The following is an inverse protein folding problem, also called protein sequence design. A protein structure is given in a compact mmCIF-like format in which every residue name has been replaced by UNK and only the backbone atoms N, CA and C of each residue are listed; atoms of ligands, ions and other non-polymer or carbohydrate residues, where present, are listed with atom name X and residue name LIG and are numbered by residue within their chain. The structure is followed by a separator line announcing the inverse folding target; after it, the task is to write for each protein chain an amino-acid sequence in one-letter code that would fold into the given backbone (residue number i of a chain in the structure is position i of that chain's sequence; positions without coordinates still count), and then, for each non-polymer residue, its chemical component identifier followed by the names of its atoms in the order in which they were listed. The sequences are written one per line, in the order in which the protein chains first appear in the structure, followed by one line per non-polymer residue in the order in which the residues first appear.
data_IF_498426784702
#
_entry.id   IF_498426784702
#
_cell.length_a   1.000
_cell.length_b   1.000
_cell.length_c   1.000
_cell.angle_alpha   90.00
_cell.angle_beta   90.00
_cell.angle_gamma   90.00
#
_symmetry.space_group_name_H-M   'P 1'
#
loop_
_entity.id
_entity.type
_entity.pdbx_description
1 polymer ?
#
# COMPACT_ATOMS: atom_id res chain seq x y z
N UNK A 1 -21.15 -22.88 -24.26
CA UNK A 1 -22.49 -22.54 -23.03
C UNK A 1 -20.69 -22.95 -21.90
N UNK A 2 -21.33 -22.38 -20.52
CA UNK A 2 -20.31 -23.14 -19.88
C UNK A 2 -18.96 -22.73 -19.61
N UNK A 3 -18.42 -21.13 -20.65
CA UNK A 3 -17.91 -20.58 -20.24
C UNK A 3 -17.25 -18.94 -19.62
N UNK A 4 -18.56 -18.70 -18.84
CA UNK A 4 -19.14 -17.35 -18.38
C UNK A 4 -18.29 -17.25 -17.61
N UNK A 5 -17.85 -17.76 -16.35
CA UNK A 5 -16.49 -17.75 -15.38
C UNK A 5 -15.19 -17.35 -16.24
N UNK A 6 -14.84 -18.73 -16.92
CA UNK A 6 -13.48 -18.02 -17.45
C UNK A 6 -13.24 -16.67 -18.39
N UNK A 7 -14.51 -15.89 -18.93
CA UNK A 7 -14.36 -14.87 -19.67
C UNK A 7 -14.70 -13.56 -18.86
N UNK A 8 -15.48 -14.10 -17.76
CA UNK A 8 -15.32 -12.54 -16.99
C UNK A 8 -13.85 -12.39 -15.61
N UNK A 9 -13.32 -13.48 -15.82
CA UNK A 9 -11.77 -13.49 -14.81
C UNK A 9 -11.02 -12.07 -15.59
N UNK A 10 -10.94 -12.34 -17.05
CA UNK A 10 -10.17 -11.84 -18.09
C UNK A 10 -10.49 -10.07 -17.36
N UNK A 11 -11.51 -9.93 -16.99
CA UNK A 11 -12.42 -8.60 -16.88
C UNK A 11 -12.17 -8.13 -15.54
N UNK A 12 -12.59 -9.35 -14.74
CA UNK A 12 -12.06 -9.42 -13.55
C UNK A 12 -10.92 -8.59 -13.13
N UNK A 13 -9.20 -9.15 -13.98
CA UNK A 13 -8.15 -8.78 -13.32
C UNK A 13 -7.63 -7.61 -13.77
N UNK A 14 -8.21 -6.46 -14.65
CA UNK A 14 -8.65 -5.43 -14.97
C UNK A 14 -9.05 -4.53 -13.47
N UNK A 15 -10.02 -5.03 -13.42
CA UNK A 15 -11.05 -4.15 -12.21
C UNK A 15 -10.32 -4.37 -11.34
N UNK A 16 -9.81 -5.58 -10.52
CA UNK A 16 -8.80 -5.40 -9.43
C UNK A 16 -7.47 -4.15 -8.89
N UNK A 17 -7.38 -4.35 -10.92
CA UNK A 17 -6.33 -3.05 -11.11
C UNK A 17 -6.98 -1.60 -10.45
N UNK A 18 -8.06 -1.37 -11.26
CA UNK A 18 -9.23 -0.22 -11.02
C UNK A 18 -9.17 0.20 -9.32
N UNK A 19 -9.69 -1.18 -8.56
CA UNK A 19 -9.52 -0.88 -7.06
C UNK A 19 -8.35 -0.68 -6.40
N UNK A 20 -7.02 -0.65 -6.94
CA UNK A 20 -5.66 -1.10 -6.27
C UNK A 20 -5.71 0.92 -6.74
N UNK A 21 -5.47 1.43 -7.78
CA UNK A 21 -5.29 2.54 -8.14
C UNK A 21 -6.40 3.92 -7.76
N UNK A 22 -7.36 3.46 -7.52
CA UNK A 22 -8.84 3.90 -7.30
C UNK A 22 -8.32 3.94 -5.49
N UNK A 23 -7.99 3.39 -4.87
CA UNK A 23 -7.66 3.51 -3.59
C UNK A 23 -6.64 4.47 -3.18
N UNK A 24 -5.16 3.93 -3.82
CA UNK A 24 -4.07 4.76 -3.98
C UNK A 24 -4.69 6.09 -4.72
N UNK A 25 -5.23 6.22 -5.23
CA UNK A 25 -5.31 7.90 -5.71
C UNK A 25 -5.89 8.80 -4.54
N UNK A 26 -7.31 7.85 -3.70
CA UNK A 26 -8.09 8.32 -2.52
C UNK A 26 -6.78 8.36 -1.49
N UNK A 27 -5.80 8.05 -1.64
CA UNK A 27 -4.72 8.09 -0.18
C UNK A 27 -4.03 9.40 -0.51
N UNK A 28 -3.74 9.30 -1.84
CA UNK A 28 -2.79 10.44 -1.99
C UNK A 28 -4.15 12.01 -2.03
N UNK A 29 -4.67 12.40 -2.28
CA UNK A 29 -5.79 13.33 -2.58
C UNK A 29 -6.15 13.61 -0.61
N UNK A 30 -6.08 12.57 -0.10
CA UNK A 30 -6.79 12.83 1.63
C UNK A 30 -5.62 13.32 1.75
N UNK A 31 -4.36 12.70 1.99
CA UNK A 31 -2.87 12.96 2.26
C UNK A 31 -2.81 14.62 2.07
N UNK A 32 -3.18 14.90 0.68
CA UNK A 32 -2.71 16.11 0.21
C UNK A 32 -3.49 17.20 0.91
N UNK A 33 -4.44 16.83 1.30
CA UNK A 33 -5.61 18.31 2.15
C UNK A 33 -5.17 17.88 3.23
N UNK A 34 -4.83 17.15 4.06
CA UNK A 34 -4.14 17.13 5.13
C UNK A 34 -3.24 17.54 5.65
N UNK A 35 -2.20 17.63 4.43
CA UNK A 35 -1.19 18.10 5.33
C UNK A 35 -0.84 19.70 4.51
N UNK A 36 -2.21 20.35 3.39
CA UNK A 36 -2.66 22.00 3.13
C UNK A 36 -3.28 22.14 4.47
N UNK A 37 -4.36 21.66 5.22
CA UNK A 37 -4.59 21.84 6.34
C UNK A 37 -3.86 21.93 7.37
N UNK A 38 -3.02 21.28 7.83
CA UNK A 38 -2.15 21.22 8.77
C UNK A 38 -0.77 22.29 8.38
N UNK A 39 -1.15 22.85 7.52
CA UNK A 39 0.49 23.69 6.98
C UNK A 39 -0.69 24.78 7.28
N UNK A 40 -1.87 25.11 7.45
CA UNK A 40 -2.53 26.43 7.60
C UNK A 40 -2.91 26.24 9.05
N UNK A 41 -3.19 25.34 9.37
CA UNK A 41 -4.28 25.44 11.25
C UNK A 41 -2.74 25.22 12.01
N UNK A 42 -3.23 26.52 13.30
CA UNK A 42 -2.46 26.86 14.11
C UNK A 42 -2.73 26.02 15.48
N UNK A 43 -2.23 25.34 16.01
CA UNK A 43 -2.81 24.96 17.95
C UNK A 43 -1.56 25.19 18.45
N UNK A 44 -1.68 25.41 19.82
CA UNK A 44 -0.56 25.76 20.61
C UNK A 44 0.44 26.94 20.29
N UNK A 45 -0.38 27.76 19.58
CA UNK A 45 0.71 29.12 19.18
C UNK A 45 1.52 28.85 17.20
N UNK A 46 2.08 27.68 16.79
CA UNK A 46 2.17 27.03 15.62
C UNK A 46 1.53 26.28 15.20
N UNK A 47 1.89 26.26 13.51
CA UNK A 47 0.91 25.30 12.57
C UNK A 47 1.12 24.01 12.87
N UNK A 48 0.27 23.42 12.70
CA UNK A 48 0.07 21.74 12.84
C UNK A 48 1.47 21.34 12.85
N UNK A 49 1.54 21.52 11.16
CA UNK A 49 2.66 20.88 10.16
C UNK A 49 3.98 21.31 11.23
N UNK A 50 4.37 21.97 11.94
CA UNK A 50 5.15 22.45 12.71
C UNK A 50 5.22 21.34 14.02
N UNK A 51 4.41 20.89 14.36
CA UNK A 51 4.15 20.53 15.97
C UNK A 51 4.78 18.61 15.33
N UNK A 52 6.11 18.11 16.24
CA UNK A 52 6.93 17.12 15.85
C UNK A 52 5.57 16.05 16.19
N UNK A 53 4.39 15.71 16.99
CA UNK A 53 3.56 14.35 16.70
C UNK A 53 3.39 14.67 15.38
N UNK A 54 2.23 15.71 14.60
CA UNK A 54 1.33 15.36 13.62
C UNK A 54 2.65 15.30 12.41
N UNK A 55 3.97 15.60 12.30
CA UNK A 55 4.32 15.53 11.25
C UNK A 55 4.85 14.15 11.63
N UNK A 56 5.09 13.43 12.26
CA UNK A 56 4.98 11.85 12.52
C UNK A 56 4.10 11.41 11.89
N UNK A 57 2.86 11.74 12.31
CA UNK A 57 1.60 11.20 11.77
C UNK A 57 1.64 11.42 9.80
N UNK A 58 1.49 12.47 9.60
CA UNK A 58 1.77 12.63 8.28
C UNK A 58 2.77 12.16 7.36
N UNK A 59 4.32 12.09 8.18
CA UNK A 59 5.10 11.43 7.42
C UNK A 59 4.81 9.95 7.29
N UNK A 60 4.25 9.19 7.80
CA UNK A 60 3.89 8.25 7.91
C UNK A 60 2.70 7.54 7.20
N UNK A 61 1.65 8.74 6.78
CA UNK A 61 0.81 8.77 5.90
C UNK A 61 1.10 8.58 4.29
N UNK A 62 2.38 9.65 4.63
CA UNK A 62 2.82 9.66 3.30
C UNK A 62 3.97 8.31 2.99
N UNK A 63 4.57 7.72 3.70
CA UNK A 63 5.14 6.54 3.08
C UNK A 63 4.04 5.59 3.02
N UNK A 64 2.98 5.19 3.84
CA UNK A 64 1.90 4.53 3.12
C UNK A 64 1.02 4.85 1.87
N UNK A 65 1.14 6.14 1.94
CA UNK A 65 0.06 6.43 0.01
C UNK A 65 1.24 6.15 -1.41
N UNK A 66 2.82 6.60 -0.70
CA UNK A 66 3.55 6.43 -1.88
C UNK A 66 4.24 4.97 -2.25
N UNK A 67 4.10 4.26 -0.78
CA UNK A 67 3.67 2.31 -1.39
C UNK A 67 3.12 2.32 -2.48
N UNK A 68 2.08 2.35 -1.95
CA UNK A 68 0.61 2.09 -2.70
C UNK A 68 0.93 2.35 -3.99
N UNK A 69 1.22 3.73 -4.04
CA UNK A 69 1.23 4.14 -5.28
C UNK A 69 2.38 3.23 -6.01
N UNK A 70 3.44 3.12 -6.02
CA UNK A 70 4.48 2.30 -6.17
C UNK A 70 3.67 0.65 -6.81
N UNK A 71 3.31 0.11 -5.66
CA UNK A 71 2.54 -1.04 -6.51
C UNK A 71 1.98 -1.23 -6.91
N UNK A 72 0.58 -0.21 -7.02
CA UNK A 72 -0.73 -0.10 -8.10
C UNK A 72 0.51 -0.09 -9.54
N UNK A 73 1.38 1.23 -9.46
CA UNK A 73 1.72 1.25 -11.09
C UNK A 73 2.71 0.05 -11.74
N UNK A 74 2.91 -0.73 -10.27
CA UNK A 74 4.00 -1.33 -10.41
C UNK A 74 3.08 -2.67 -11.34
N UNK A 75 1.79 -2.52 -10.95
CA UNK A 75 0.90 -3.94 -11.01
C UNK A 75 0.48 -3.35 -12.45
N UNK A 76 0.18 -1.74 -12.91
CA UNK A 76 -0.33 -1.25 -14.44
C UNK A 76 0.52 -2.02 -15.22
N UNK A 77 1.77 -2.00 -14.81
CA UNK A 77 3.15 -2.31 -16.10
C UNK A 77 2.84 -3.78 -16.44
N UNK A 78 2.40 -4.63 -15.41
CA UNK A 78 2.42 -6.07 -15.99
C UNK A 78 1.36 -6.10 -16.95
N UNK A 79 0.48 -5.11 -16.74
CA UNK A 79 -0.49 -5.75 -17.92
C UNK A 79 0.04 -4.71 -19.30
N UNK A 80 0.70 -3.56 -18.88
CA UNK A 80 0.99 -3.32 -20.74
C UNK A 80 2.24 -4.13 -21.11
N UNK A 81 3.13 -4.67 -20.15
CA UNK A 81 3.80 -5.93 -20.46
C UNK A 81 3.32 -7.44 -20.95
N UNK A 82 2.24 -7.67 -20.90
CA UNK A 82 1.34 -8.96 -21.00
C UNK A 82 2.42 -10.12 -22.08
N UNK A 83 3.00 -9.14 -23.01
CA UNK A 83 3.80 -10.03 -24.03
C UNK A 83 5.30 -10.26 -23.07
N UNK A 84 5.49 -10.42 -22.10
CA UNK A 84 6.65 -10.85 -21.33
C UNK A 84 6.09 -11.89 -20.37
N UNK A 85 6.77 -13.03 -19.84
CA UNK A 85 6.61 -14.21 -19.19
C UNK A 85 6.57 -13.87 -17.35
N UNK A 86 7.67 -13.20 -17.20
CA UNK A 86 8.09 -12.79 -16.20
C UNK A 86 6.70 -11.70 -15.54
N UNK A 87 6.26 -10.70 -16.73
CA UNK A 87 5.35 -10.04 -15.93
C UNK A 87 4.12 -10.10 -16.03
N UNK A 88 4.03 -11.52 -16.65
CA UNK A 88 2.47 -12.65 -16.65
C UNK A 88 2.65 -12.92 -15.59
N UNK A 89 3.96 -14.03 -15.17
CA UNK A 89 3.55 -14.15 -14.19
C UNK A 89 3.49 -13.35 -12.71
N UNK A 90 4.21 -12.01 -13.10
CA UNK A 90 3.72 -10.91 -12.00
C UNK A 90 2.42 -10.30 -11.60
N UNK A 91 1.64 -10.02 -12.56
CA UNK A 91 0.30 -10.03 -12.90
C UNK A 91 -0.06 -11.16 -12.16
N UNK A 92 -0.21 -12.41 -12.27
CA UNK A 92 -1.08 -13.37 -11.41
C UNK A 92 -1.12 -13.54 -10.05
N UNK A 93 0.43 -12.84 -9.68
CA UNK A 93 0.78 -13.20 -8.49
C UNK A 93 0.30 -11.41 -7.91
N UNK A 94 0.50 -10.45 -8.57
CA UNK A 94 0.41 -8.91 -7.85
C UNK A 94 -0.95 -8.13 -8.21
N UNK A 95 -1.63 -9.06 -8.87
CA UNK A 95 -3.10 -8.59 -8.85
C UNK A 95 -4.00 -8.58 -7.66
N UNK A 96 -4.17 -9.91 -7.39
CA UNK A 96 -4.92 -10.26 -5.90
C UNK A 96 -3.68 -9.44 -4.54
N UNK A 97 -2.39 -9.54 -4.58
CA UNK A 97 -1.72 -8.62 -3.12
C UNK A 97 -2.26 -7.51 -3.37
N UNK A 98 -2.42 -6.82 -4.53
CA UNK A 98 -2.09 -5.16 -4.82
C UNK A 98 -3.49 -4.83 -3.83
N UNK A 99 -4.88 -5.61 -4.56
CA UNK A 99 -6.40 -5.12 -4.43
C UNK A 99 -6.41 -5.48 -2.91
N UNK A 100 -5.61 -6.71 -2.27
CA UNK A 100 -5.84 -7.48 -1.06
C UNK A 100 -5.28 -6.02 -0.26
N UNK A 101 -4.12 -5.40 -0.04
CA UNK A 101 -3.34 -4.50 0.58
C UNK A 101 -3.52 -3.39 0.70
N UNK A 102 -3.58 -2.80 -0.61
CA UNK A 102 -3.72 -1.35 -0.83
C UNK A 102 -5.37 -1.03 -0.69
N UNK A 103 -6.48 -1.96 -0.65
CA UNK A 103 -7.66 -1.63 -0.30
C UNK A 103 -8.48 -1.51 1.34
N UNK A 104 -7.48 -3.06 1.56
CA UNK A 104 -7.39 -3.38 2.97
C UNK A 104 -7.12 -1.89 4.07
N UNK A 105 -5.68 -1.07 3.56
CA UNK A 105 -5.29 -0.17 4.57
C UNK A 105 -5.98 0.98 4.16
N UNK A 106 -6.78 1.58 3.18
CA UNK A 106 -7.14 2.67 2.56
C UNK A 106 -8.29 2.97 3.73
N UNK A 107 -9.12 2.46 4.57
CA UNK A 107 -10.12 2.59 5.05
C UNK A 107 -9.36 3.64 6.79
N UNK A 108 -8.16 2.81 7.51
CA UNK A 108 -7.47 3.38 8.48
C UNK A 108 -6.89 4.42 7.82
N UNK A 109 -6.54 4.71 6.94
CA UNK A 109 -5.55 5.69 6.34
C UNK A 109 -6.63 7.10 5.97
N UNK A 110 -7.66 7.05 5.33
CA UNK A 110 -8.14 7.87 5.45
C UNK A 110 -9.18 8.24 6.75
N UNK A 111 -9.22 7.42 7.73
CA UNK A 111 -9.68 7.78 9.08
C UNK A 111 -8.77 9.25 9.87
N UNK A 112 -7.50 8.31 9.66
CA UNK A 112 -6.76 9.52 10.54
C UNK A 112 -5.99 10.45 9.48
N UNK A 113 -6.35 10.50 8.34
CA UNK A 113 -6.51 11.62 7.22
C UNK A 113 -7.02 12.69 7.60
N UNK A 114 -8.39 11.80 7.61
CA UNK A 114 -9.83 13.18 7.88
C UNK A 114 -9.63 13.56 9.48
N UNK A 115 -9.09 13.20 10.31
CA UNK A 115 -8.66 13.61 11.99
C UNK A 115 -8.13 14.62 11.67
N UNK A 116 -6.53 14.60 10.98
CA UNK A 116 -5.51 15.89 10.93
C UNK A 116 -6.49 16.86 10.49
N UNK A 117 -8.24 16.92 10.25
CA UNK A 117 -8.92 17.95 9.79
C UNK A 117 -9.72 18.59 11.32
N UNK A 118 -9.61 17.65 12.48
CA UNK A 118 -10.88 17.50 12.93
C UNK A 118 -11.89 16.99 12.75
N UNK A 119 -12.64 18.42 13.55
CA UNK A 119 -14.36 18.17 13.70
C UNK A 119 -14.72 18.52 11.98
N UNK A 120 -14.28 19.35 11.34
CA UNK A 120 -14.50 19.71 9.84
C UNK A 120 -14.56 18.92 8.94
N UNK A 121 -13.58 17.33 9.15
CA UNK A 121 -13.16 16.34 8.63
C UNK A 121 -14.19 15.31 8.28
N UNK A 122 -15.28 15.35 9.38
CA UNK A 122 -16.34 14.47 9.68
C UNK A 122 -17.60 15.17 8.92
N UNK A 123 -17.47 16.45 8.99
CA UNK A 123 -19.15 17.33 8.32
C UNK A 123 -18.94 17.16 6.36
N UNK A 124 -19.82 16.38 5.95
CA UNK A 124 -20.64 16.65 4.66
C UNK A 124 -20.90 17.67 4.20
N UNK A 125 -21.58 18.61 4.49
CA UNK A 125 -22.08 19.76 4.24
C UNK A 125 -20.78 21.38 4.22
N UNK A 126 -21.30 22.13 3.38
CA UNK A 126 -20.67 23.54 3.67
C UNK A 126 -19.17 23.44 3.15
N UNK A 127 -18.80 22.89 2.27
CA UNK A 127 -17.83 22.70 1.55
C UNK A 127 -16.58 21.75 1.74
N UNK A 128 -17.16 20.69 3.30
CA UNK A 128 -16.32 20.37 4.15
C UNK A 128 -16.07 18.77 3.82
N UNK A 129 -17.19 18.60 3.19
CA UNK A 129 -17.72 16.83 2.71
C UNK A 129 -16.23 15.88 1.98
N UNK A 130 -15.49 16.47 1.34
CA UNK A 130 -14.73 15.54 0.68
C UNK A 130 -13.61 14.78 1.35
N UNK A 131 -12.95 14.85 2.74
CA UNK A 131 -12.38 13.68 3.75
C UNK A 131 -13.64 12.73 4.15
N UNK A 132 -15.17 13.23 4.52
CA UNK A 132 -15.85 12.46 4.77
C UNK A 132 -16.28 11.57 3.91
N UNK A 133 -16.56 12.18 2.56
CA UNK A 133 -16.88 11.46 1.24
C UNK A 133 -15.74 10.32 0.70
N UNK A 134 -14.50 10.84 1.11
CA UNK A 134 -13.67 9.73 0.98
C UNK A 134 -13.77 8.60 1.64
N UNK A 135 -13.51 8.61 2.97
CA UNK A 135 -13.70 7.77 3.73
C UNK A 135 -14.96 6.96 3.80
N UNK A 136 -16.06 6.97 3.50
CA UNK A 136 -17.18 6.42 3.08
C UNK A 136 -16.94 5.86 1.79
N UNK A 137 -16.03 6.33 0.88
CA UNK A 137 -15.44 5.38 -0.68
C UNK A 137 -14.80 4.33 0.00
N UNK A 138 -13.49 4.40 1.08
CA UNK A 138 -12.41 3.72 0.90
C UNK A 138 -12.86 1.88 1.09
N UNK A 139 -13.95 1.24 1.94
CA UNK A 139 -14.39 0.11 2.16
C UNK A 139 -14.97 -0.53 0.63
N UNK A 140 -15.32 0.32 0.16
CA UNK A 140 -15.95 -0.11 -1.28
C UNK A 140 -14.94 -1.28 -2.03
N UNK A 141 -13.78 -0.31 -2.83
CA UNK A 141 -12.57 -1.10 -3.54
C UNK A 141 -12.61 -2.21 -2.35
N UNK A 142 -12.22 -2.38 -1.14
CA UNK A 142 -12.05 -3.63 -0.53
C UNK A 142 -13.24 -4.60 -0.38
N UNK A 143 -14.26 -4.68 -1.07
CA UNK A 143 -16.01 -5.15 -0.77
C UNK A 143 -16.14 -5.56 -2.32
N UNK A 144 -16.29 -5.03 -3.24
CA UNK A 144 -15.85 -4.80 -4.73
C UNK A 144 -15.60 -5.93 -5.17
N UNK A 145 -15.84 -6.62 -5.96
CA UNK A 145 -15.00 -7.66 -7.06
C UNK A 145 -13.75 -8.43 -6.45
N UNK A 146 -14.15 -9.25 -5.51
CA UNK A 146 -13.89 -10.06 -4.33
C UNK A 146 -12.92 -9.53 -3.02
N UNK A 147 -13.87 -9.74 -1.71
CA UNK A 147 -13.62 -9.27 -0.82
C UNK A 147 -12.06 -9.78 -0.06
N UNK A 148 -11.45 -9.46 0.41
CA UNK A 148 -10.28 -9.73 1.22
C UNK A 148 -9.46 -11.14 0.96
N UNK A 149 -10.40 -12.21 1.76
CA UNK A 149 -10.42 -13.45 2.07
C UNK A 149 -10.26 -13.97 0.27
N UNK A 150 -11.53 -13.32 -1.06
CA UNK A 150 -11.17 -13.86 -1.64
C UNK A 150 -10.13 -13.63 -2.74
N UNK A 151 -9.37 -12.39 -2.16
CA UNK A 151 -8.12 -11.90 -2.74
C UNK A 151 -6.77 -12.85 -2.25
N UNK A 152 -7.10 -13.42 -1.16
CA UNK A 152 -5.72 -14.22 -0.31
C UNK A 152 -6.23 -15.36 -0.90
N UNK A 153 -7.38 -16.08 -1.06
CA UNK A 153 -7.38 -17.58 -1.92
C UNK A 153 -7.00 -17.15 -3.05
N UNK A 154 -7.06 -16.75 -3.85
CA UNK A 154 -6.76 -16.69 -5.36
C UNK A 154 -5.20 -15.82 -5.31
N UNK A 155 -4.48 -15.60 -4.44
CA UNK A 155 -3.19 -15.38 -4.45
C UNK A 155 -2.77 -17.23 -3.94
N UNK A 156 -3.20 -18.15 -2.77
CA UNK A 156 -2.97 -19.14 -2.83
C UNK A 156 -2.97 -20.14 -4.03
N UNK A 157 -3.96 -20.03 -5.19
CA UNK A 157 -4.09 -20.72 -6.21
C UNK A 157 -2.81 -19.98 -7.26
N UNK A 158 -1.93 -18.46 -7.24
CA UNK A 158 -1.26 -18.28 -8.11
C UNK A 158 0.08 -18.72 -7.41
N UNK A 159 0.35 -19.02 -6.29
CA UNK A 159 1.76 -19.13 -5.61
C UNK A 159 1.66 -21.01 -5.97
N UNK A 160 1.01 -21.80 -6.28
CA UNK A 160 0.98 -23.12 -6.61
C UNK A 160 1.74 -23.07 -8.38
N UNK A 161 2.02 -22.39 -8.62
CA UNK A 161 2.65 -22.23 -9.97
C UNK A 161 4.63 -22.45 -9.30
N UNK A 162 4.81 -23.17 -10.40
CA UNK A 162 6.47 -23.55 -9.59
C UNK A 162 7.17 -22.39 -10.17
N UNK A 163 7.00 -21.07 -10.69
CA UNK A 163 7.62 -19.78 -11.06
C UNK A 163 7.58 -18.89 -9.62
N UNK A 164 6.30 -19.07 -8.88
CA UNK A 164 5.97 -18.02 -8.08
C UNK A 164 6.63 -17.55 -7.18
N UNK A 165 7.68 -18.17 -6.39
CA UNK A 165 8.71 -17.98 -5.34
C UNK A 165 9.93 -17.36 -6.64
N UNK A 166 10.58 -17.87 -7.71
CA UNK A 166 11.54 -17.11 -8.05
C UNK A 166 11.17 -15.84 -9.08
N UNK A 167 9.70 -15.83 -9.22
CA UNK A 167 9.17 -14.53 -10.02
C UNK A 167 9.60 -13.53 -8.79
N UNK A 168 8.75 -13.71 -7.30
CA UNK A 168 8.72 -12.61 -6.56
C UNK A 168 10.04 -12.28 -6.10
N UNK A 169 11.44 -13.32 -5.87
CA UNK A 169 12.76 -12.89 -5.90
C UNK A 169 13.44 -12.12 -6.64
N UNK A 170 13.02 -12.33 -8.21
CA UNK A 170 13.31 -11.67 -9.24
C UNK A 170 13.02 -9.86 -8.84
N UNK A 171 11.84 -10.07 -8.45
CA UNK A 171 11.16 -8.53 -8.55
C UNK A 171 11.41 -7.84 -7.02
N UNK A 172 12.08 -8.34 -6.21
CA UNK A 172 12.42 -8.05 -5.00
C UNK A 172 14.62 -7.65 -5.33
N UNK A 173 14.62 -8.66 -6.19
CA UNK A 173 17.05 -8.78 -6.42
C UNK A 173 16.98 -7.10 -6.24
N UNK A 174 16.48 -6.26 -7.00
CA UNK A 174 17.01 -4.75 -7.09
C UNK A 174 17.61 -4.05 -5.72
N UNK A 175 16.81 -4.42 -4.98
CA UNK A 175 16.81 -4.05 -3.48
C UNK A 175 17.69 -4.69 -2.47
N UNK A 176 18.58 -6.12 -3.03
CA UNK A 176 19.15 -6.66 -2.30
C UNK A 176 20.35 -5.95 -1.11
N UNK A 177 20.13 -6.07 0.07
CA UNK A 177 21.36 -5.41 0.69
C UNK A 177 21.62 -4.02 1.29
N UNK A 178 19.92 -3.63 0.77
CA UNK A 178 19.65 -2.45 1.34
C UNK A 178 19.09 -2.28 2.70
N UNK A 179 18.49 -2.94 2.97
CA UNK A 179 18.01 -3.26 4.24
C UNK A 179 17.48 -4.64 5.45
N UNK A 180 18.35 -5.20 6.54
CA UNK A 180 18.16 -6.57 6.55
C UNK A 180 16.77 -7.27 7.04
N UNK A 181 16.10 -6.21 7.54
CA UNK A 181 14.87 -6.84 7.88
C UNK A 181 13.94 -7.04 5.90
N UNK A 182 14.13 -6.21 4.87
CA UNK A 182 14.15 -6.64 3.93
C UNK A 182 13.89 -7.78 3.29
N UNK A 183 15.99 -8.34 3.45
CA UNK A 183 16.65 -8.94 3.05
C UNK A 183 16.22 -10.17 3.75
N UNK A 184 15.99 -10.69 4.88
CA UNK A 184 15.08 -11.71 6.08
C UNK A 184 13.91 -11.67 5.36
N UNK A 185 13.37 -10.93 4.94
CA UNK A 185 11.97 -11.19 4.18
C UNK A 185 11.65 -11.89 3.02
N UNK A 186 12.79 -11.14 2.33
CA UNK A 186 12.56 -11.85 0.64
C UNK A 186 13.13 -13.04 0.88
N UNK A 187 14.21 -13.38 1.79
CA UNK A 187 15.28 -14.48 1.68
C UNK A 187 14.04 -15.97 2.20
N UNK A 188 13.05 -15.39 2.91
CA UNK A 188 11.93 -16.45 3.77
C UNK A 188 11.08 -16.68 2.75
N UNK A 189 10.44 -15.71 1.79
CA UNK A 189 9.41 -16.19 0.53
C UNK A 189 9.63 -17.55 0.01
N UNK A 190 10.64 -18.11 -0.53
CA UNK A 190 10.69 -19.40 -1.29
C UNK A 190 10.10 -19.90 -0.30
N UNK A 191 11.11 -20.60 0.73
CA UNK A 191 10.65 -21.72 1.94
C UNK A 191 9.03 -21.65 2.08
N UNK A 192 8.34 -20.42 2.68
CA UNK A 192 7.00 -20.47 3.09
C UNK A 192 6.02 -20.58 2.08
N UNK A 193 6.59 -20.34 0.77
CA UNK A 193 5.46 -20.77 -0.21
C UNK A 193 5.77 -22.12 -1.01
N UNK A 194 6.61 -22.78 -1.08
CA UNK A 194 6.88 -24.16 -1.13
C UNK A 194 6.53 -25.13 -0.27
N UNK A 195 6.33 -24.53 1.56
CA UNK A 195 5.58 -25.30 2.54
C UNK A 195 4.04 -25.22 2.17
N UNK A 196 3.64 -24.82 0.90
CA UNK A 196 2.23 -24.84 1.16
C UNK A 196 1.29 -24.03 2.30
N UNK A 197 1.51 -22.87 3.22
CA UNK A 197 0.92 -22.56 4.60
C UNK A 197 -0.73 -22.99 3.90
N UNK A 198 -0.92 -23.11 5.38
CA UNK A 198 -2.63 -23.61 5.53
C UNK A 198 -3.45 -22.04 4.94
N UNK A 199 -4.48 -22.55 4.70
CA UNK A 199 -5.06 -21.17 4.42
C UNK A 199 -5.51 -20.03 5.38
N UNK A 200 -5.76 -20.56 6.30
CA UNK A 200 -5.83 -19.40 7.91
C UNK A 200 -4.38 -18.39 7.53
N UNK A 201 -3.05 -18.97 7.14
CA UNK A 201 -2.16 -17.69 7.13
C UNK A 201 -2.06 -17.30 5.99
N UNK A 202 -2.99 -17.32 4.88
CA UNK A 202 -2.54 -16.59 3.49
C UNK A 202 -2.54 -14.96 3.50
N UNK A 203 -3.18 -14.66 4.38
CA UNK A 203 -3.20 -13.19 4.74
C UNK A 203 -2.57 -12.40 5.05
N UNK A 204 -1.45 -13.08 5.76
CA UNK A 204 0.17 -13.03 6.78
C UNK A 204 0.91 -12.91 5.51
N UNK A 205 0.75 -14.27 4.79
CA UNK A 205 1.62 -14.20 3.32
C UNK A 205 1.44 -13.21 2.29
N UNK A 206 0.04 -13.10 1.83
CA UNK A 206 0.25 -11.55 1.30
C UNK A 206 0.19 -10.82 1.89
N UNK A 207 0.00 -10.10 3.44
CA UNK A 207 0.76 -9.01 3.67
C UNK A 207 2.34 -9.00 3.25
N UNK A 208 3.10 -10.05 3.70
CA UNK A 208 4.28 -10.42 3.80
C UNK A 208 4.97 -9.72 2.21
N UNK A 209 4.03 -10.37 1.07
CA UNK A 209 4.82 -10.05 0.11
C UNK A 209 4.56 -8.72 -0.78
N UNK A 210 3.39 -8.14 0.07
CA UNK A 210 2.94 -6.58 -0.02
C UNK A 210 4.01 -5.96 0.34
N UNK A 211 4.41 -6.05 1.34
CA UNK A 211 5.88 -5.00 1.85
C UNK A 211 6.74 -5.79 1.42
N UNK A 212 7.30 -6.57 1.08
CA UNK A 212 8.87 -7.23 0.09
C UNK A 212 8.71 -6.46 -0.99
N UNK A 213 7.90 -6.07 -1.80
CA UNK A 213 7.47 -5.74 -3.13
C UNK A 213 7.72 -4.05 -3.24
N UNK A 214 6.55 -3.86 -1.53
CA UNK A 214 6.76 -1.99 -1.73
C UNK A 214 8.00 -1.66 -1.13
N UNK A 215 8.64 -2.18 -0.25
CA UNK A 215 10.27 -1.78 0.31
C UNK A 215 10.78 -2.16 -1.05
N UNK A 216 11.03 -2.86 -1.92
CA UNK A 216 11.81 -3.12 -3.14
C UNK A 216 11.94 -1.93 -4.64
N UNK A 217 10.34 -1.84 -4.07
CA UNK A 217 10.09 -1.06 -5.44
C UNK A 217 10.23 0.80 -4.62
N UNK A 218 10.37 1.07 -3.10
CA UNK A 218 10.80 2.11 -2.79
C UNK A 218 12.41 2.55 -3.07
N UNK A 219 12.95 1.38 -2.63
CA UNK A 219 14.68 1.29 -2.85
C UNK A 219 14.74 1.79 -4.24
N UNK A 220 13.95 1.72 -4.98
CA UNK A 220 14.38 1.76 -6.44
C UNK A 220 13.82 3.21 -6.94
N UNK A 221 12.90 3.77 -6.32
CA UNK A 221 11.99 4.96 -7.43
C UNK A 221 11.43 6.12 -6.06
N UNK A 222 12.19 6.05 -4.81
CA UNK A 222 11.92 6.79 -3.67
C UNK A 222 13.70 7.23 -3.42
N UNK A 223 13.55 8.69 -2.56
CA UNK A 223 14.81 9.01 -1.78
C UNK A 223 15.02 8.15 -0.59
N UNK A 224 16.85 7.94 -0.55
CA UNK A 224 16.62 6.93 0.77
C UNK A 224 16.46 7.22 1.73
N UNK A 225 15.79 8.10 2.75
CA UNK A 225 14.64 8.40 3.71
C UNK A 225 14.21 8.02 3.93
N UNK A 226 12.95 8.20 2.76
CA UNK A 226 11.46 7.03 2.31
C UNK A 226 11.66 5.53 2.41
N UNK A 227 12.20 5.47 1.46
CA UNK A 227 12.78 3.68 1.80
C UNK A 227 13.21 3.28 3.36
N UNK A 228 14.11 4.10 3.74
CA UNK A 228 14.94 3.46 5.28
C UNK A 228 13.57 3.62 6.23
N UNK A 229 12.86 5.01 5.98
CA UNK A 229 11.56 4.53 6.92
C UNK A 229 10.76 3.69 6.52
N UNK A 230 10.07 3.21 5.80
CA UNK A 230 9.19 2.39 4.99
C UNK A 230 9.48 1.31 5.67
N UNK A 231 10.83 0.36 5.37
CA UNK A 231 11.43 -0.28 5.95
C UNK A 231 11.41 -0.63 7.06
N UNK A 232 12.39 0.34 7.86
CA UNK A 232 11.96 0.38 9.29
C UNK A 232 10.78 0.48 9.83
N UNK A 233 9.77 0.62 9.55
CA UNK A 233 8.57 1.20 10.47
C UNK A 233 7.73 -0.34 10.05
N UNK A 234 7.30 -0.78 8.81
CA UNK A 234 7.37 -1.64 8.34
C UNK A 234 7.33 -3.32 8.23
N UNK A 235 8.99 -3.61 8.77
CA UNK A 235 9.47 -4.61 8.52
C UNK A 235 10.18 -4.87 9.73
N UNK A 236 10.62 -3.64 10.61
CA UNK A 236 11.63 -4.38 11.87
C UNK A 236 11.29 -3.51 13.12
N UNK A 237 10.43 -2.45 12.99
CA UNK A 237 9.79 -1.65 14.16
C UNK A 237 8.78 -2.82 14.60
N UNK A 238 8.00 -2.49 15.68
CA UNK A 238 7.04 -3.34 16.30
C UNK A 238 5.86 -2.77 15.64
N UNK A 239 4.86 -3.18 15.16
CA UNK A 239 3.94 -2.74 14.16
C UNK A 239 2.99 -1.63 15.34
N UNK A 240 2.89 -0.40 15.21
CA UNK A 240 2.33 0.68 15.20
C UNK A 240 0.75 0.05 15.08
N UNK A 241 -0.15 -0.12 15.76
CA UNK A 241 -1.48 -0.62 15.43
C UNK A 241 -1.94 1.07 14.72
N UNK A 242 -1.54 2.01 14.93
CA UNK A 242 -1.96 3.54 14.48
C UNK A 242 -1.04 4.50 13.62
N UNK A 243 -1.47 5.28 12.97
CA UNK A 243 -0.25 5.99 12.32
C UNK A 243 0.53 6.88 13.12
N UNK A 244 1.93 7.51 12.83
CA UNK A 244 2.42 8.04 13.46
C UNK A 244 2.95 7.78 14.85
N UNK A 245 3.90 6.60 14.62
CA UNK A 245 4.48 5.57 15.64
C UNK A 245 6.32 5.49 14.88
N UNK A 246 6.33 6.59 13.63
CA UNK A 246 7.87 6.02 13.35
C UNK A 246 8.54 6.57 14.34
N UNK A 247 9.71 5.77 14.34
CA UNK A 247 10.83 6.18 15.25
C UNK A 247 12.07 7.88 15.39
N UNK A 248 12.36 8.24 16.21
CA UNK A 248 12.48 9.71 16.77
C UNK A 248 13.74 10.13 15.51
N UNK A 249 14.64 9.48 14.76
CA UNK A 249 15.66 9.41 14.27
C UNK A 249 15.28 9.05 12.51
N UNK A 250 13.29 9.40 12.31
CA UNK A 250 13.15 9.45 11.16
C UNK A 250 13.38 10.56 10.48
N UNK A 251 13.76 11.21 9.27
CA UNK A 251 13.87 11.93 8.18
C UNK A 251 12.24 12.71 8.13
N UNK A 252 11.45 13.42 9.19
CA UNK A 252 10.40 13.62 8.60
C UNK A 252 10.69 15.15 7.60
N UNK A 253 11.51 15.65 7.38
CA UNK A 253 11.84 16.72 6.28
C UNK A 253 11.80 16.09 5.08
N UNK A 254 12.65 15.24 4.79
CA UNK A 254 12.36 14.17 3.44
C UNK A 254 11.22 14.00 2.88
N UNK A 255 10.72 13.29 4.04
CA UNK A 255 9.12 12.72 3.85
C UNK A 255 8.50 13.26 2.97
N UNK A 256 8.31 14.25 4.22
CA UNK A 256 7.30 15.92 4.13
C UNK A 256 7.50 16.53 2.98
N UNK A 257 8.45 16.83 2.49
CA UNK A 257 8.91 18.10 1.54
C UNK A 257 8.84 16.84 -0.16
N UNK A 258 8.89 15.91 0.11
CA UNK A 258 8.22 14.85 -0.97
C UNK A 258 7.08 15.20 -1.75
N UNK A 259 6.13 14.73 -0.37
CA UNK A 259 4.88 14.56 -0.35
C UNK A 259 4.07 15.67 -0.22
N UNK A 260 4.32 16.70 0.03
CA UNK A 260 3.81 17.85 -0.17
C UNK A 260 3.35 18.30 -1.13
N UNK A 261 1.79 18.51 -2.01
CA UNK A 261 1.50 19.55 -3.31
C UNK A 261 2.64 20.44 -3.56
N UNK A 262 3.02 20.71 -5.11
CA UNK A 262 3.68 21.89 -5.22
C UNK A 262 2.99 23.09 -5.98
#
# INVERSE_FOLDING_TARGET
QGRGIPQILAMGSMTRLDCALGTSGLMRQALSIAIDHTAQRSAFGKPLLTQPLMRNVLADLALESEAACALALRLARTFDRSDDDHERALARLLTPVSKFWICKRGSHFAQEAMECLGGNGYVEEGGHGVMARIYREMPLNSIWEGSGNIMALDLLRALRQADAATTLVRECAPARGFHPALDRLVAGLPDRIDAAPPESEVRRLAQDIALAVQSSLLVQTAPEPVARAFCQSRLAGPAGQVFGCLADDTDFDAILARARPR
#
